data_IF_700340300374
#
_entry.id   IF_700340300374
#
_cell.length_a   1.000
_cell.length_b   1.000
_cell.length_c   1.000
_cell.angle_alpha   90.00
_cell.angle_beta   90.00
_cell.angle_gamma   90.00
#
_symmetry.space_group_name_H-M   'P 1'
#
loop_
_entity.id
_entity.type
_entity.pdbx_description
1 polymer ?
#
# COMPACT_ATOMS: atom_id res chain seq x y z
N UNK A 1 -11.08 14.04 8.54
CA UNK A 1 -9.78 13.98 7.92
C UNK A 1 -10.52 13.67 6.37
N UNK A 2 -10.25 14.49 5.31
CA UNK A 2 -10.79 13.73 4.01
C UNK A 2 -9.70 13.35 3.36
N UNK A 3 -9.92 12.12 2.69
CA UNK A 3 -8.92 11.47 1.76
C UNK A 3 -8.16 12.70 0.17
N UNK A 4 -8.71 13.86 0.26
CA UNK A 4 -7.72 14.77 -0.81
C UNK A 4 -8.54 13.83 -2.09
N UNK A 5 -9.46 13.25 -2.29
CA UNK A 5 -10.09 13.17 -3.75
C UNK A 5 -11.62 14.05 -3.77
N UNK A 6 -10.94 14.77 -5.01
CA UNK A 6 -12.15 15.57 -5.44
C UNK A 6 -12.96 15.29 -6.48
N UNK A 7 -14.32 14.95 -6.59
CA UNK A 7 -15.08 14.00 -7.73
C UNK A 7 -16.15 15.36 -7.95
N UNK A 8 -16.35 15.62 -9.33
CA UNK A 8 -17.37 16.59 -9.33
C UNK A 8 -18.21 15.92 -10.55
N UNK A 9 -19.35 15.75 -10.23
CA UNK A 9 -20.98 15.01 -10.96
C UNK A 9 -21.70 15.91 -11.65
N UNK A 10 -21.55 15.23 -13.29
CA UNK A 10 -22.39 16.32 -14.03
C UNK A 10 -23.58 15.16 -14.68
N UNK A 11 -24.78 15.02 -14.56
CA UNK A 11 -25.35 13.98 -14.69
C UNK A 11 -24.91 12.51 -14.75
N UNK A 12 -24.43 12.04 -15.86
CA UNK A 12 -24.28 10.53 -15.73
C UNK A 12 -23.06 10.54 -15.55
N UNK A 13 -22.15 11.81 -15.66
CA UNK A 13 -20.31 11.79 -15.15
C UNK A 13 -19.78 12.15 -14.17
N UNK A 14 -18.49 11.35 -13.68
CA UNK A 14 -17.98 11.89 -12.61
C UNK A 14 -16.72 12.38 -12.86
N UNK A 15 -16.09 13.97 -13.02
CA UNK A 15 -15.08 14.06 -12.88
C UNK A 15 -14.10 14.23 -12.01
N UNK A 16 -12.72 13.50 -12.31
CA UNK A 16 -11.79 13.63 -11.06
C UNK A 16 -10.75 15.36 -11.11
N UNK A 17 -11.14 16.19 -10.38
CA UNK A 17 -11.11 17.28 -9.95
C UNK A 17 -9.42 17.18 -9.17
N UNK A 18 -8.88 16.41 -7.92
CA UNK A 18 -8.33 16.58 -7.21
C UNK A 18 -7.87 14.78 -7.08
N UNK A 19 -6.36 14.57 -6.78
CA UNK A 19 -6.11 13.14 -5.98
C UNK A 19 -5.25 13.21 -5.00
N UNK A 20 -5.20 12.64 -3.99
CA UNK A 20 -3.71 12.84 -3.09
C UNK A 20 -2.51 12.22 -3.83
N UNK A 21 -1.50 12.50 -3.25
CA UNK A 21 -0.03 12.29 -4.30
C UNK A 21 0.10 11.20 -4.54
N UNK A 22 0.11 9.93 -4.09
CA UNK A 22 -0.21 8.52 -3.57
C UNK A 22 -0.67 8.35 -4.89
N UNK A 23 -1.85 9.12 -5.66
CA UNK A 23 -2.27 8.16 -6.47
C UNK A 23 -1.75 8.96 -7.76
N UNK A 24 -1.22 9.93 -7.83
CA UNK A 24 -0.68 10.76 -9.16
C UNK A 24 -0.11 9.98 -10.48
N UNK A 25 0.25 9.25 -9.50
CA UNK A 25 1.26 7.80 -10.71
C UNK A 25 0.58 6.72 -11.26
N UNK A 26 -0.83 6.93 -10.62
CA UNK A 26 -1.76 5.18 -10.55
C UNK A 26 -2.78 5.71 -12.00
N UNK A 27 -2.59 4.42 -12.78
CA UNK A 27 -3.86 4.28 -13.55
C UNK A 27 -5.08 4.82 -13.03
N UNK A 28 -5.80 5.97 -12.88
CA UNK A 28 -6.67 6.95 -11.99
C UNK A 28 -8.27 5.86 -13.12
N UNK A 29 -7.85 5.43 -14.28
CA UNK A 29 -8.99 5.35 -14.84
C UNK A 29 -9.43 3.84 -14.88
N UNK A 30 -8.79 2.99 -13.98
CA UNK A 30 -8.99 2.05 -13.33
C UNK A 30 -9.33 1.94 -11.63
N UNK A 31 -8.23 2.81 -11.06
CA UNK A 31 -8.49 2.76 -9.53
C UNK A 31 -9.85 3.23 -9.48
N UNK A 32 -9.79 4.71 -10.65
CA UNK A 32 -11.87 5.46 -9.83
C UNK A 32 -12.71 4.79 -10.11
N UNK A 33 -13.14 4.24 -11.12
CA UNK A 33 -14.25 2.87 -11.21
C UNK A 33 -14.34 2.02 -10.00
N UNK A 34 -13.03 1.16 -10.33
CA UNK A 34 -12.93 0.28 -9.23
C UNK A 34 -13.24 0.52 -8.10
N UNK A 35 -12.70 1.99 -7.17
CA UNK A 35 -13.38 2.33 -6.23
C UNK A 35 -14.67 2.81 -6.18
N UNK A 36 -15.16 3.51 -6.75
CA UNK A 36 -16.79 3.52 -7.31
C UNK A 36 -17.70 2.08 -7.24
N UNK A 37 -16.77 0.85 -7.57
CA UNK A 37 -17.40 -0.35 -7.34
C UNK A 37 -17.59 -0.66 -5.83
N UNK A 38 -16.49 -0.72 -5.39
CA UNK A 38 -16.31 -0.91 -4.22
C UNK A 38 -17.33 -0.36 -3.45
N UNK A 39 -17.51 0.76 -3.29
CA UNK A 39 -18.40 1.95 -2.56
C UNK A 39 -19.89 1.97 -2.65
N UNK A 40 -20.32 1.01 -4.02
CA UNK A 40 -21.72 0.96 -4.41
C UNK A 40 -22.17 0.01 -3.93
N UNK A 41 -21.18 -1.07 -3.36
CA UNK A 41 -21.60 -2.47 -2.79
C UNK A 41 -21.77 -2.43 -0.54
N UNK A 42 -21.46 -0.86 -0.40
CA UNK A 42 -21.26 -0.74 0.70
C UNK A 42 -22.92 0.19 1.44
N UNK A 43 -23.21 -0.37 2.70
CA UNK A 43 -24.28 0.52 3.44
C UNK A 43 -23.58 1.56 4.19
N UNK A 44 -22.44 0.97 4.91
CA UNK A 44 -21.52 2.72 5.84
C UNK A 44 -19.93 2.41 5.21
N UNK A 45 -18.85 3.25 5.71
CA UNK A 45 -17.51 3.18 4.97
C UNK A 45 -17.07 4.19 6.73
N UNK A 46 -15.89 4.16 6.66
CA UNK A 46 -15.10 4.64 7.67
C UNK A 46 -13.98 4.88 6.44
N UNK A 47 -13.44 6.33 6.98
CA UNK A 47 -11.97 6.86 5.63
C UNK A 47 -11.21 5.90 5.75
N UNK A 48 -10.85 4.85 7.11
CA UNK A 48 -10.17 4.07 7.23
C UNK A 48 -10.16 3.16 6.51
N UNK A 49 -11.29 2.23 6.04
CA UNK A 49 -11.43 1.23 5.41
C UNK A 49 -11.21 1.75 3.71
N UNK A 50 -11.45 3.19 3.39
CA UNK A 50 -11.15 3.32 2.23
C UNK A 50 -10.06 3.71 1.69
N UNK A 51 -9.14 4.32 2.68
CA UNK A 51 -7.78 4.27 2.96
C UNK A 51 -7.01 3.01 2.32
N UNK A 52 -7.43 1.85 3.20
CA UNK A 52 -6.79 0.70 3.25
C UNK A 52 -7.12 -0.04 2.17
N UNK A 53 -8.63 -0.09 1.56
CA UNK A 53 -9.04 -0.35 0.29
C UNK A 53 -7.93 0.25 -1.03
N UNK A 54 -7.81 1.18 -0.60
CA UNK A 54 -7.04 1.71 -1.99
C UNK A 54 -5.37 1.32 -1.41
N UNK A 55 -4.98 1.14 -0.42
CA UNK A 55 -3.66 0.90 -0.40
C UNK A 55 -3.48 -0.15 -0.90
N UNK A 56 -4.91 -1.30 -0.61
CA UNK A 56 -4.43 -2.80 -1.30
C UNK A 56 -4.30 -3.22 -2.84
N UNK A 57 -5.19 -1.80 -3.64
CA UNK A 57 -5.53 -2.02 -4.97
C UNK A 57 -4.73 -1.19 -5.78
N UNK A 58 -3.70 -0.36 -4.94
CA UNK A 58 -2.26 0.29 -5.34
C UNK A 58 -1.11 -0.21 -5.65
N UNK A 59 -1.13 -2.19 -5.10
CA UNK A 59 -0.01 -2.38 -5.92
C UNK A 59 0.36 -3.23 -6.73
N UNK A 60 0.91 -2.02 -7.68
CA UNK A 60 1.30 -2.62 -8.96
C UNK A 60 1.73 -4.16 -8.90
N UNK A 61 1.71 -4.92 -9.41
CA UNK A 61 2.44 -5.88 -10.07
C UNK A 61 3.49 -6.00 -10.45
N UNK A 62 4.58 -6.38 -10.42
CA UNK A 62 5.85 -6.27 -10.63
C UNK A 62 6.52 -5.18 -10.48
N UNK A 63 7.53 -4.91 -9.20
CA UNK A 63 8.76 -4.11 -9.65
C UNK A 63 9.84 -5.33 -8.68
N UNK A 64 11.07 -5.53 -9.55
CA UNK A 64 12.36 -5.77 -8.91
C UNK A 64 12.47 -4.65 -8.25
N UNK A 65 12.93 -4.56 -6.76
CA UNK A 65 13.31 -3.54 -5.91
C UNK A 65 14.62 -3.75 -5.97
N UNK A 66 15.07 -2.67 -6.18
CA UNK A 66 16.61 -1.76 -6.04
C UNK A 66 17.01 -1.73 -5.08
N UNK A 67 18.22 -1.81 -4.43
CA UNK A 67 18.84 -1.66 -2.82
C UNK A 67 18.04 -0.06 -2.02
N UNK A 68 18.29 1.19 -3.32
CA UNK A 68 17.81 2.21 -2.79
C UNK A 68 16.41 2.65 -2.44
N UNK A 69 16.03 2.16 -3.13
CA UNK A 69 14.34 1.76 -3.46
C UNK A 69 13.65 0.86 -1.51
N UNK A 70 14.19 0.32 -1.15
CA UNK A 70 14.24 -0.83 -0.38
C UNK A 70 14.49 -0.19 0.94
N UNK A 71 16.07 0.45 0.60
CA UNK A 71 16.09 1.28 2.11
C UNK A 71 15.63 2.62 2.26
N UNK A 72 14.63 3.24 1.05
CA UNK A 72 13.58 4.54 1.29
C UNK A 72 12.42 3.78 1.95
N UNK A 73 12.25 2.65 1.44
CA UNK A 73 10.52 1.99 1.75
C UNK A 73 10.70 2.21 3.64
N UNK A 74 11.82 1.34 3.76
CA UNK A 74 12.36 0.99 5.54
C UNK A 74 11.98 2.41 5.65
N UNK A 75 12.62 3.07 5.85
CA UNK A 75 13.05 4.28 6.46
C UNK A 75 11.71 5.29 6.52
N UNK A 76 10.93 4.61 5.55
CA UNK A 76 9.30 5.88 5.51
C UNK A 76 8.39 5.14 6.34
N UNK A 77 8.37 3.47 6.38
CA UNK A 77 7.95 2.27 7.39
C UNK A 77 8.36 3.18 9.05
N UNK A 78 9.72 3.30 9.23
CA UNK A 78 10.13 3.52 10.35
C UNK A 78 9.95 4.95 10.86
N UNK A 79 9.17 6.11 9.97
CA UNK A 79 9.12 6.95 10.21
C UNK A 79 7.27 7.25 10.33
N UNK A 80 6.85 6.23 10.02
CA UNK A 80 4.99 6.60 9.54
C UNK A 80 4.59 5.29 10.30
N UNK A 81 4.83 4.19 10.50
CA UNK A 81 4.49 2.97 11.62
C UNK A 81 5.27 2.57 12.27
N UNK A 82 5.87 3.01 13.12
CA UNK A 82 6.67 2.76 14.44
C UNK A 82 6.52 1.65 15.04
N UNK A 83 4.81 1.28 14.88
CA UNK A 83 4.76 -0.12 15.36
C UNK A 83 4.95 -1.35 15.05
N UNK A 84 4.99 -1.48 13.65
CA UNK A 84 5.28 -2.32 12.38
C UNK A 84 6.73 -2.59 12.95
N UNK A 85 7.68 -1.67 13.35
CA UNK A 85 9.05 -2.32 13.83
C UNK A 85 9.37 -2.90 15.07
N UNK A 86 8.60 -2.38 15.72
CA UNK A 86 8.37 -2.74 17.12
C UNK A 86 7.81 -3.74 17.07
N UNK A 87 6.31 -4.01 16.94
CA UNK A 87 6.09 -5.74 16.44
C UNK A 87 5.57 -5.93 14.96
N UNK A 88 7.11 -6.11 13.93
CA UNK A 88 6.01 -6.82 13.11
C UNK A 88 5.70 -7.74 12.82
N UNK A 89 4.42 -7.90 12.29
CA UNK A 89 3.60 -9.46 11.68
C UNK A 89 4.27 -9.95 10.83
N UNK A 90 4.14 -11.76 10.64
CA UNK A 90 5.08 -12.47 10.52
C UNK A 90 4.83 -12.49 9.02
N UNK A 91 4.34 -11.41 8.23
CA UNK A 91 4.08 -11.49 6.84
C UNK A 91 5.07 -10.53 6.06
N UNK A 92 5.53 -9.31 7.22
CA UNK A 92 6.65 -8.52 6.71
C UNK A 92 7.64 -8.60 6.95
N UNK A 93 8.48 -9.19 8.31
CA UNK A 93 9.86 -9.91 8.93
C UNK A 93 10.05 -10.95 8.89
N UNK A 94 10.77 -11.50 8.63
CA UNK A 94 11.18 -13.24 9.19
C UNK A 94 12.74 -13.04 9.43
N UNK A 95 12.62 -13.93 10.63
CA UNK A 95 14.18 -14.28 10.89
C UNK A 95 14.79 -15.40 9.90
N UNK A 96 15.84 -14.90 9.63
CA UNK A 96 16.80 -15.91 8.55
C UNK A 96 17.80 -16.80 9.65
N UNK A 97 17.21 -18.62 9.41
CA UNK A 97 18.36 -18.62 10.78
C UNK A 97 19.17 -19.34 10.09
N UNK A 98 20.59 -18.72 10.62
CA UNK A 98 22.26 -18.96 9.78
C UNK A 98 23.19 -20.24 10.55
N UNK A 99 21.84 -20.84 11.87
CA UNK A 99 22.92 -21.86 12.28
C UNK A 99 23.11 -23.39 11.52
N UNK A 100 22.24 -23.48 10.46
CA UNK A 100 21.92 -24.29 9.68
C UNK A 100 23.41 -24.33 8.94
N UNK A 101 23.54 -23.22 8.36
CA UNK A 101 24.87 -22.88 7.47
C UNK A 101 25.88 -22.92 8.24
N UNK A 102 25.96 -22.34 9.38
CA UNK A 102 26.91 -22.50 10.37
C UNK A 102 27.73 -23.75 10.86
N UNK A 103 26.41 -24.98 10.95
CA UNK A 103 26.83 -26.27 11.10
C UNK A 103 27.36 -26.73 10.19
N UNK A 104 26.95 -26.61 8.56
CA UNK A 104 27.01 -27.28 7.55
C UNK A 104 28.84 -26.96 7.23
N UNK A 105 28.98 -25.76 7.75
CA UNK A 105 30.75 -24.92 7.35
C UNK A 105 31.62 -26.18 8.20
N UNK A 106 31.22 -26.44 9.56
CA UNK A 106 32.04 -26.98 11.12
C UNK A 106 31.79 -28.48 10.75
N UNK A 107 31.31 -29.65 9.74
CA UNK A 107 31.30 -30.87 9.47
C UNK A 107 32.15 -31.21 8.41
N UNK A 108 33.02 -30.32 7.58
CA UNK A 108 34.37 -30.47 7.17
C UNK A 108 35.10 -30.37 7.79
#
# INVERSE_FOLDING_TARGET
MTLGIDLQSDAQHLTVRAVPLPLRQQNLQILIPELIGYLAQRNAFDVGDIAQWIARNLASEHAQWNMAQAISVLADVERLCPQLVKAPPGGLLQPVDLNSAMNALKDE
#
